data_IF_326115541880
#
_entry.id   IF_326115541880
#
_cell.length_a   1.000
_cell.length_b   1.000
_cell.length_c   1.000
_cell.angle_alpha   90.00
_cell.angle_beta   90.00
_cell.angle_gamma   90.00
#
_symmetry.space_group_name_H-M   'P 1'
#
loop_
_entity.id
_entity.type
_entity.pdbx_description
1 polymer ?
#
# COMPACT_ATOMS: atom_id res chain seq x y z
N UNK A 1 -28.92 -3.80 24.92
CA UNK A 1 -29.40 -4.39 23.79
C UNK A 1 -28.94 -3.95 23.04
N UNK A 2 -28.52 -2.33 22.93
CA UNK A 2 -28.42 -1.70 21.36
C UNK A 2 -26.78 -1.88 20.85
N UNK A 3 -26.09 -2.62 21.45
CA UNK A 3 -24.51 -2.34 21.79
C UNK A 3 -24.36 -3.38 20.76
N UNK A 4 -24.97 -4.79 21.41
CA UNK A 4 -24.96 -6.18 20.42
C UNK A 4 -25.49 -6.11 19.28
N UNK A 5 -26.26 -5.43 18.58
CA UNK A 5 -26.86 -5.48 17.83
C UNK A 5 -25.95 -4.47 17.21
N UNK A 6 -25.30 -3.39 17.23
CA UNK A 6 -24.49 -2.63 16.26
C UNK A 6 -22.73 -3.69 16.32
N UNK A 7 -22.73 -4.52 17.05
CA UNK A 7 -21.44 -5.20 16.82
C UNK A 7 -21.85 -6.47 15.74
N UNK A 8 -23.13 -7.13 16.10
CA UNK A 8 -23.57 -7.94 14.67
C UNK A 8 -23.18 -7.26 13.57
N UNK A 9 -23.96 -6.23 13.26
CA UNK A 9 -24.25 -5.61 11.70
C UNK A 9 -22.42 -5.36 11.51
N UNK A 10 -21.79 -4.57 12.42
CA UNK A 10 -20.12 -4.66 12.29
C UNK A 10 -19.82 -5.84 11.60
N UNK A 11 -19.65 -6.96 12.31
CA UNK A 11 -19.26 -7.73 12.43
C UNK A 11 -19.92 -8.73 10.54
N UNK A 12 -21.02 -8.63 10.29
CA UNK A 12 -21.85 -8.86 9.08
C UNK A 12 -21.14 -8.25 8.11
N UNK A 13 -21.22 -6.89 7.73
CA UNK A 13 -20.45 -5.84 7.36
C UNK A 13 -18.48 -5.93 6.73
N UNK A 14 -17.91 -6.39 7.87
CA UNK A 14 -16.98 -7.21 7.36
C UNK A 14 -16.60 -8.08 7.40
N UNK A 15 -17.53 -9.26 7.40
CA UNK A 15 -17.38 -10.69 7.34
C UNK A 15 -17.93 -10.33 5.58
N UNK A 16 -19.03 -9.64 4.77
CA UNK A 16 -19.22 -9.38 3.44
C UNK A 16 -18.05 -8.95 3.01
N UNK A 17 -17.64 -7.86 3.49
CA UNK A 17 -16.00 -7.27 3.06
C UNK A 17 -15.17 -8.21 2.57
N UNK A 18 -14.54 -9.08 3.72
CA UNK A 18 -13.59 -10.30 3.63
C UNK A 18 -13.57 -11.56 1.93
N UNK A 19 -15.47 -11.48 2.56
CA UNK A 19 -15.47 -12.91 1.00
C UNK A 19 -15.32 -11.99 -0.21
N UNK A 20 -16.11 -10.68 -0.17
CA UNK A 20 -15.93 -9.81 -1.93
C UNK A 20 -14.55 -9.59 -2.04
N UNK A 21 -13.14 -9.84 -0.91
CA UNK A 21 -11.97 -9.58 -0.91
C UNK A 21 -11.36 -11.16 -1.53
N UNK A 22 -11.98 -12.07 -1.24
CA UNK A 22 -11.06 -13.67 -1.35
C UNK A 22 -12.25 -13.73 -2.96
N UNK A 23 -13.36 -13.33 -2.89
CA UNK A 23 -13.81 -13.68 -4.18
C UNK A 23 -12.66 -12.89 -5.53
N UNK A 24 -12.55 -11.49 -5.41
CA UNK A 24 -12.05 -10.81 -6.35
C UNK A 24 -10.60 -11.00 -6.30
N UNK A 25 -9.47 -12.05 -5.16
CA UNK A 25 -8.50 -12.25 -5.52
C UNK A 25 -8.09 -13.49 -6.68
N UNK A 26 -9.68 -14.40 -6.65
CA UNK A 26 -9.75 -15.63 -7.86
C UNK A 26 -9.36 -14.74 -9.33
N UNK A 27 -10.06 -13.19 -9.41
CA UNK A 27 -9.88 -12.83 -10.95
C UNK A 27 -8.67 -12.39 -11.22
N UNK A 28 -7.91 -12.26 -10.25
CA UNK A 28 -6.06 -11.46 -11.02
C UNK A 28 -5.88 -11.91 -11.99
N UNK A 29 -5.16 -11.13 -11.96
CA UNK A 29 -4.43 -11.18 -13.91
C UNK A 29 -2.96 -11.35 -13.36
N UNK A 30 -2.28 -12.38 -13.97
CA UNK A 30 -0.88 -12.37 -14.06
C UNK A 30 -0.42 -11.78 -15.51
N UNK A 31 0.54 -11.50 -14.95
CA UNK A 31 1.14 -10.26 -16.02
C UNK A 31 2.42 -10.72 -16.16
N UNK A 32 3.25 -11.17 -17.29
CA UNK A 32 4.00 -11.74 -18.01
C UNK A 32 5.06 -10.65 -19.17
N UNK A 33 6.16 -10.76 -18.65
CA UNK A 33 7.13 -10.01 -19.65
C UNK A 33 7.84 -11.05 -20.30
N UNK A 34 7.64 -10.81 -21.36
CA UNK A 34 8.40 -12.19 -22.25
C UNK A 34 7.99 -13.55 -21.82
N UNK A 35 8.61 -14.39 -21.94
CA UNK A 35 7.91 -16.02 -21.37
C UNK A 35 8.05 -15.99 -19.34
N UNK A 36 8.39 -15.58 -18.68
CA UNK A 36 8.75 -15.38 -17.45
C UNK A 36 7.31 -14.57 -17.29
N UNK A 37 6.95 -15.00 -16.06
CA UNK A 37 5.66 -14.62 -15.08
C UNK A 37 6.36 -13.19 -14.52
N UNK A 38 6.20 -12.16 -14.77
CA UNK A 38 6.87 -11.29 -14.38
C UNK A 38 6.11 -11.10 -12.63
N UNK A 39 4.55 -10.51 -12.71
CA UNK A 39 3.76 -10.81 -11.33
C UNK A 39 2.52 -11.05 -11.48
N UNK A 40 1.74 -11.67 -10.54
CA UNK A 40 0.37 -11.42 -10.54
C UNK A 40 -0.06 -10.33 -9.86
N UNK A 41 -0.99 -9.77 -10.56
CA UNK A 41 -1.91 -8.53 -10.01
C UNK A 41 -3.21 -8.70 -9.33
N UNK A 42 -4.00 -8.79 -8.24
CA UNK A 42 -4.84 -8.87 -7.49
C UNK A 42 -5.25 -7.52 -7.11
N UNK A 43 -6.92 -7.57 -6.96
CA UNK A 43 -7.66 -6.03 -6.26
C UNK A 43 -8.19 -6.24 -5.35
N UNK A 44 -7.77 -7.63 -4.84
CA UNK A 44 -8.65 -7.83 -3.23
C UNK A 44 -8.09 -6.69 -2.08
N UNK A 45 -7.19 -6.29 -2.56
CA UNK A 45 -6.54 -5.37 -1.53
C UNK A 45 -8.06 -4.09 -1.31
N UNK A 46 -8.63 -3.92 -2.38
CA UNK A 46 -9.68 -2.81 -2.21
C UNK A 46 -10.32 -3.04 -1.23
N UNK A 47 -11.22 -4.23 -1.25
CA UNK A 47 -12.31 -3.97 0.15
C UNK A 47 -11.74 -4.70 1.24
N UNK A 48 -10.24 -5.48 1.83
CA UNK A 48 -9.43 -5.17 2.55
C UNK A 48 -9.15 -4.03 3.18
N UNK A 49 -8.67 -3.24 2.48
CA UNK A 49 -8.52 -1.64 2.89
C UNK A 49 -10.38 -0.35 3.06
N UNK A 50 -10.67 -1.04 2.50
CA UNK A 50 -12.25 -0.67 2.88
C UNK A 50 -12.54 -0.99 4.28
N UNK A 51 -12.64 -2.29 4.68
CA UNK A 51 -13.06 -2.57 5.85
C UNK A 51 -11.90 -1.97 7.15
N UNK A 52 -10.75 -1.37 6.61
CA UNK A 52 -9.31 -0.80 7.59
C UNK A 52 -10.28 0.36 7.79
N UNK A 53 -10.27 0.86 6.48
CA UNK A 53 -11.24 2.58 6.90
C UNK A 53 -12.36 2.37 6.90
N UNK A 54 -13.07 1.94 6.92
CA UNK A 54 -14.63 1.98 7.69
C UNK A 54 -14.19 1.82 8.97
N UNK A 55 -14.12 0.30 9.34
CA UNK A 55 -13.75 -0.12 10.91
C UNK A 55 -13.03 0.59 11.70
N UNK A 56 -11.59 0.48 10.93
CA UNK A 56 -10.32 0.82 11.75
C UNK A 56 -9.13 -0.46 11.86
N UNK A 57 -7.96 0.06 12.38
CA UNK A 57 -7.05 -0.89 12.62
C UNK A 57 -7.44 -2.17 12.93
N UNK A 58 -7.92 -2.91 14.36
CA UNK A 58 -8.53 -3.86 14.24
C UNK A 58 -8.82 -4.90 13.31
N UNK A 59 -10.17 -4.42 12.64
CA UNK A 59 -10.89 -5.30 11.54
C UNK A 59 -9.86 -4.88 10.67
N UNK A 60 -9.35 -3.92 9.89
CA UNK A 60 -8.13 -3.97 9.13
C UNK A 60 -7.37 -4.93 8.80
N UNK A 61 -6.74 -5.06 10.11
CA UNK A 61 -5.52 -6.11 10.14
C UNK A 61 -6.28 -7.83 9.82
N UNK A 62 -7.23 -7.48 10.97
CA UNK A 62 -8.13 -8.96 10.78
C UNK A 62 -8.37 -9.46 9.43
N UNK A 63 -9.13 -8.55 8.58
CA UNK A 63 -9.21 -8.83 7.45
C UNK A 63 -8.27 -9.24 6.54
N UNK A 64 -7.47 -8.55 6.71
CA UNK A 64 -6.16 -8.69 5.98
C UNK A 64 -5.88 -10.23 6.02
N UNK A 65 -5.35 -10.53 7.33
CA UNK A 65 -5.10 -11.80 7.50
C UNK A 65 -5.85 -12.93 7.35
N UNK A 66 -7.16 -12.93 7.46
CA UNK A 66 -8.07 -13.77 7.08
C UNK A 66 -8.04 -14.03 5.68
N UNK A 67 -7.99 -12.72 4.60
CA UNK A 67 -8.09 -12.89 3.00
C UNK A 67 -6.83 -13.41 2.78
N UNK A 68 -5.76 -13.57 3.50
CA UNK A 68 -4.56 -14.01 3.04
C UNK A 68 -4.20 -15.45 3.09
N UNK A 69 -4.81 -16.07 5.11
CA UNK A 69 -5.12 -17.28 4.85
C UNK A 69 -5.70 -18.04 4.09
N UNK A 70 -7.49 -17.22 4.29
CA UNK A 70 -8.33 -18.51 2.96
C UNK A 70 -7.81 -18.55 2.08
N UNK A 71 -7.17 -17.13 1.33
CA UNK A 71 -7.00 -16.84 -0.14
C UNK A 71 -5.90 -18.45 -0.79
N UNK A 72 -4.81 -18.53 0.44
CA UNK A 72 -3.88 -19.50 0.28
C UNK A 72 -4.37 -20.89 0.23
N UNK A 73 -5.76 -21.26 1.44
CA UNK A 73 -6.28 -22.50 1.44
C UNK A 73 -6.96 -23.17 0.07
N UNK A 74 -7.55 -21.60 -0.83
CA UNK A 74 -8.67 -21.68 -1.91
C UNK A 74 -7.64 -22.06 -3.33
N UNK A 75 -6.37 -21.55 -3.03
CA UNK A 75 -5.33 -21.44 -4.55
C UNK A 75 -4.05 -21.30 -3.95
N UNK A 76 -3.35 -22.40 -3.65
CA UNK A 76 -2.23 -22.58 -2.86
C UNK A 76 -1.06 -21.65 -4.05
N UNK A 77 -0.25 -20.89 -3.20
CA UNK A 77 0.93 -20.46 -4.77
C UNK A 77 2.08 -20.62 -4.17
N UNK A 78 2.49 -22.15 -3.87
CA UNK A 78 3.93 -22.09 -3.57
C UNK A 78 3.63 -22.52 -1.58
N UNK A 79 4.46 -23.01 -1.11
CA UNK A 79 4.43 -22.79 0.64
C UNK A 79 3.72 -21.72 0.57
N UNK A 80 2.99 -22.36 2.58
CA UNK A 80 2.31 -21.55 3.05
C UNK A 80 3.67 -20.83 4.12
N UNK A 81 3.89 -19.68 4.17
CA UNK A 81 4.56 -18.52 4.72
C UNK A 81 3.82 -17.88 5.93
N UNK A 82 4.11 -17.86 7.31
CA UNK A 82 2.91 -17.48 8.11
C UNK A 82 3.61 -15.78 8.47
N UNK A 83 4.42 -15.86 8.42
CA UNK A 83 5.31 -14.06 7.93
C UNK A 83 4.69 -13.50 7.14
N UNK A 84 4.49 -13.97 6.00
CA UNK A 84 3.13 -13.45 5.04
C UNK A 84 1.93 -12.62 5.89
N UNK A 85 1.32 -13.43 6.27
CA UNK A 85 -0.19 -13.40 6.92
C UNK A 85 0.22 -12.40 8.22
N UNK A 86 1.61 -12.27 8.59
CA UNK A 86 1.66 -11.38 10.14
C UNK A 86 1.62 -9.79 9.07
N UNK A 87 2.57 -9.94 8.00
CA UNK A 87 2.78 -8.95 7.19
C UNK A 87 1.45 -8.04 6.59
N UNK A 88 0.78 -8.99 6.03
CA UNK A 88 -0.69 -8.75 5.65
C UNK A 88 -1.16 -7.55 6.85
N UNK A 89 -1.34 -8.84 7.98
CA UNK A 89 -2.40 -7.99 9.23
C UNK A 89 -1.44 -6.77 9.70
N UNK A 90 -0.56 -6.50 9.54
CA UNK A 90 0.63 -4.95 9.92
C UNK A 90 -0.01 -4.16 8.70
N UNK A 91 -0.27 -4.64 8.06
CA UNK A 91 -0.17 -3.62 6.43
C UNK A 91 -1.98 -3.23 7.00
N UNK A 92 -3.14 -4.49 7.20
CA UNK A 92 -4.49 -3.80 7.78
C UNK A 92 -4.32 -2.87 8.50
N UNK A 93 -3.94 -3.06 9.56
CA UNK A 93 -3.98 -2.59 11.06
C UNK A 93 -3.12 -0.94 10.74
N UNK A 94 -2.25 -0.49 9.97
CA UNK A 94 -1.74 0.40 9.64
C UNK A 94 -2.59 0.91 9.08
N UNK A 95 -3.18 0.93 8.01
CA UNK A 95 -3.98 1.39 6.78
C UNK A 95 -5.14 2.02 7.95
N UNK A 96 -5.65 1.03 8.65
CA UNK A 96 -6.83 1.79 9.16
C UNK A 96 -6.40 2.59 10.50
N UNK A 97 -4.80 2.76 11.13
CA UNK A 97 -4.41 3.97 11.80
C UNK A 97 -3.89 5.22 11.04
N UNK A 98 -3.88 4.96 9.74
CA UNK A 98 -3.23 6.22 8.78
C UNK A 98 -4.34 7.06 8.82
N UNK A 99 -5.70 5.80 8.26
CA UNK A 99 -6.67 6.35 8.25
C UNK A 99 -6.91 7.50 8.95
N UNK A 100 -7.48 7.20 10.35
CA UNK A 100 -7.73 7.71 11.49
C UNK A 100 -7.32 8.95 11.52
N UNK A 101 -5.50 9.12 11.72
CA UNK A 101 -5.32 10.01 11.64
C UNK A 101 -5.51 11.00 10.53
N UNK A 102 -5.62 11.02 9.25
CA UNK A 102 -5.65 11.87 8.00
C UNK A 102 -7.31 12.12 7.88
N UNK A 103 -8.46 11.35 8.56
CA UNK A 103 -9.70 11.52 8.70
C UNK A 103 -9.73 12.88 9.23
N UNK A 104 -9.49 13.79 10.30
CA UNK A 104 -9.35 14.78 10.37
C UNK A 104 -8.75 16.16 10.04
N UNK A 105 -7.67 15.48 9.10
CA UNK A 105 -7.10 16.01 7.74
C UNK A 105 -7.75 17.20 6.57
N UNK A 106 -7.85 18.21 5.89
CA UNK A 106 -8.14 18.71 5.02
C UNK A 106 -7.60 18.17 3.83
N UNK A 107 -8.84 18.03 3.13
CA UNK A 107 -7.53 17.83 1.64
C UNK A 107 -6.71 17.99 0.95
N UNK A 108 -6.47 19.84 1.01
CA UNK A 108 -5.43 20.58 0.79
C UNK A 108 -4.27 20.23 1.37
N UNK A 109 -4.16 20.41 2.90
CA UNK A 109 -2.98 19.57 3.66
C UNK A 109 -2.73 18.23 3.52
N UNK A 110 -3.32 17.12 3.13
CA UNK A 110 -3.41 15.82 3.39
C UNK A 110 -2.69 15.49 1.93
N UNK A 111 -2.80 16.46 0.83
CA UNK A 111 -2.03 16.90 -0.73
C UNK A 111 -0.55 17.46 -0.11
N UNK A 112 -0.36 18.38 0.95
CA UNK A 112 0.64 18.40 0.86
C UNK A 112 1.97 17.60 1.97
N UNK A 113 1.49 17.20 2.53
CA UNK A 113 1.84 15.75 3.71
C UNK A 113 2.56 14.50 2.55
N UNK A 114 1.69 14.43 1.46
CA UNK A 114 2.31 13.61 0.65
C UNK A 114 3.06 14.07 -0.31
N UNK A 115 3.08 14.84 -1.04
CA UNK A 115 4.16 15.82 -1.40
C UNK A 115 4.91 16.26 -0.77
N UNK A 116 5.55 16.41 0.39
CA UNK A 116 6.14 16.76 1.35
C UNK A 116 7.09 14.94 1.85
N UNK A 117 6.20 14.37 1.86
CA UNK A 117 6.47 12.68 1.81
C UNK A 117 8.08 12.23 0.74
N UNK A 118 7.28 12.55 -0.73
CA UNK A 118 8.03 12.00 -1.71
C UNK A 118 9.24 13.24 -1.88
N UNK A 119 9.07 14.86 -1.85
CA UNK A 119 9.87 15.64 -1.76
C UNK A 119 11.09 15.44 -1.24
N UNK A 120 10.76 14.93 0.68
CA UNK A 120 11.91 14.11 1.27
C UNK A 120 12.60 13.31 0.95
N UNK A 121 11.88 12.21 0.14
CA UNK A 121 12.38 11.20 -0.40
C UNK A 121 13.62 11.46 -1.71
N UNK A 122 13.11 12.37 -2.51
CA UNK A 122 13.74 12.66 -3.78
C UNK A 122 14.82 13.56 -3.82
N UNK A 123 14.68 14.64 -2.05
CA UNK A 123 15.73 15.11 -1.75
C UNK A 123 17.25 14.28 -1.14
N UNK A 124 16.35 13.50 -0.69
CA UNK A 124 17.52 12.29 -0.09
C UNK A 124 18.39 11.14 -0.70
N UNK A 125 17.49 11.01 -1.68
CA UNK A 125 18.06 10.24 -3.14
C UNK A 125 19.47 11.36 -4.16
N UNK A 126 18.75 12.33 -4.25
CA UNK A 126 19.55 13.26 -5.01
C UNK A 126 21.31 13.94 -3.97
N UNK A 127 20.75 13.88 -2.83
CA UNK A 127 22.11 14.22 -1.77
C UNK A 127 23.08 12.80 -2.04
N UNK A 128 22.43 11.56 -1.75
CA UNK A 128 23.15 10.34 -2.10
C UNK A 128 24.12 10.07 -3.51
N UNK A 129 23.05 10.95 -4.29
CA UNK A 129 23.81 11.08 -5.58
C UNK A 129 24.85 11.91 -6.27
N UNK A 130 24.72 13.32 -5.01
CA UNK A 130 25.39 14.54 -5.15
C UNK A 130 27.13 13.67 -4.46
N UNK A 131 26.58 13.12 -3.11
CA UNK A 131 28.02 12.48 -2.32
C UNK A 131 28.47 11.52 -3.64
N UNK A 132 28.15 10.64 -3.93
CA UNK A 132 28.70 9.65 -4.81
C UNK A 132 29.27 10.15 -6.33
N UNK A 133 29.20 11.39 -6.44
CA UNK A 133 29.30 11.87 -7.77
C UNK A 133 30.81 12.84 -7.20
N UNK A 134 30.59 13.94 -6.29
CA UNK A 134 31.55 14.66 -5.42
C UNK A 134 32.41 14.47 -4.43
N UNK A 135 31.88 13.63 -3.82
CA UNK A 135 32.87 13.50 -2.37
C UNK A 135 32.88 11.64 -1.73
N UNK A 136 32.88 10.42 -2.94
CA UNK A 136 33.35 9.27 -2.76
C UNK A 136 33.95 8.67 -1.54
N UNK A 137 34.99 9.61 -1.28
CA UNK A 137 35.58 9.39 -0.01
C UNK A 137 35.19 9.72 1.44
N UNK A 138 34.03 10.40 1.46
CA UNK A 138 33.13 10.67 2.86
C UNK A 138 32.75 10.01 3.90
N UNK A 139 33.05 9.84 4.64
CA UNK A 139 31.99 9.14 5.70
C UNK A 139 30.46 8.61 5.41
N UNK A 140 29.95 9.29 4.75
CA UNK A 140 28.57 8.39 3.84
C UNK A 140 29.01 8.08 2.83
N UNK A 141 29.77 8.81 1.91
CA UNK A 141 29.94 8.08 0.73
C UNK A 141 30.63 6.66 0.85
N UNK A 142 31.29 6.61 1.95
CA UNK A 142 31.83 5.57 2.34
C UNK A 142 31.03 4.32 3.13
N UNK A 143 30.01 4.74 3.55
CA UNK A 143 29.06 3.79 4.17
C UNK A 143 28.11 3.71 2.58
N UNK A 144 27.74 4.25 1.67
CA UNK A 144 27.07 4.15 0.40
C UNK A 144 27.50 2.99 -0.97
N UNK A 145 28.67 3.31 -0.34
CA UNK A 145 30.19 2.47 -1.50
C UNK A 145 30.09 1.05 -0.66
N UNK A 146 29.76 1.07 0.81
CA UNK A 146 29.34 -0.52 1.70
C UNK A 146 28.17 -1.04 0.99
N UNK A 147 27.52 -0.58 0.31
CA UNK A 147 25.92 -0.86 -0.20
C UNK A 147 26.38 -1.74 -1.52
N UNK A 148 27.83 -1.86 -2.11
CA UNK A 148 28.43 -2.56 -3.00
C UNK A 148 27.48 -1.96 -4.68
N UNK A 149 26.79 -3.36 -5.18
CA UNK A 149 25.69 -2.76 -6.36
C UNK A 149 24.41 -2.23 -5.84
N UNK A 150 24.26 -2.08 -5.02
CA UNK A 150 22.81 -0.93 -4.32
C UNK A 150 23.48 0.56 -4.33
N UNK A 151 24.45 0.95 -4.39
CA UNK A 151 24.83 1.92 -4.03
C UNK A 151 24.04 3.40 -5.13
N UNK A 152 23.71 2.44 -6.42
CA UNK A 152 23.23 3.65 -7.52
C UNK A 152 21.34 3.71 -7.50
N UNK A 153 21.00 2.19 -6.85
CA UNK A 153 19.76 2.02 -6.41
C UNK A 153 19.62 2.86 -5.33
N UNK A 154 20.35 3.38 -4.15
CA UNK A 154 20.31 4.24 -2.83
C UNK A 154 20.04 5.38 -3.28
N UNK A 155 20.94 5.89 -4.35
CA UNK A 155 20.44 7.13 -4.69
C UNK A 155 19.67 7.71 -6.04
N UNK A 156 19.56 7.00 -7.01
CA UNK A 156 18.85 7.08 -8.24
C UNK A 156 17.45 6.57 -7.78
N UNK A 157 17.48 5.09 -7.53
CA UNK A 157 16.25 4.33 -7.18
C UNK A 157 15.14 5.03 -6.40
N UNK A 158 15.90 6.41 -5.18
CA UNK A 158 15.14 7.14 -5.03
C UNK A 158 14.14 8.14 -5.44
N UNK A 159 15.18 8.65 -5.99
CA UNK A 159 15.03 10.18 -7.15
C UNK A 159 13.75 9.40 -7.69
N UNK A 160 13.95 8.04 -8.52
CA UNK A 160 12.56 7.80 -9.45
C UNK A 160 11.65 7.47 -8.28
N UNK A 161 11.45 6.57 -7.81
CA UNK A 161 10.63 6.54 -6.67
C UNK A 161 9.88 7.51 -6.17
N UNK A 162 10.88 9.06 -5.79
CA UNK A 162 10.16 10.36 -5.40
C UNK A 162 9.52 10.77 -6.66
N UNK A 163 9.62 10.60 -7.98
CA UNK A 163 9.17 11.14 -9.37
C UNK A 163 8.17 10.27 -9.63
N UNK A 164 8.25 8.86 -9.23
CA UNK A 164 6.77 8.32 -9.28
C UNK A 164 5.56 8.77 -8.12
N UNK A 165 6.10 8.87 -7.22
CA UNK A 165 5.17 9.13 -5.83
C UNK A 165 4.83 10.82 -6.70
N UNK A 166 5.58 11.65 -7.22
CA UNK A 166 4.77 12.73 -7.29
C UNK A 166 4.11 13.06 -8.82
N UNK A 167 4.28 12.18 -10.03
CA UNK A 167 3.46 12.38 -11.11
C UNK A 167 2.78 11.46 -10.42
N UNK A 168 2.12 10.73 -9.62
CA UNK A 168 1.27 10.03 -9.49
C UNK A 168 -0.13 10.92 -8.54
N UNK A 169 0.64 12.03 -8.25
CA UNK A 169 -0.28 13.39 -7.28
C UNK A 169 -0.64 14.34 -8.59
N UNK A 170 0.62 14.20 -9.58
CA UNK A 170 -0.21 14.95 -10.44
C UNK A 170 -1.45 14.62 -11.46
N UNK A 171 -1.47 13.51 -11.42
CA UNK A 171 -2.11 12.53 -12.31
C UNK A 171 -2.76 13.29 -11.97
N UNK A 172 -3.14 12.61 -10.40
CA UNK A 172 -4.92 12.87 -9.62
C UNK A 172 -5.48 14.49 -10.22
N UNK A 173 -4.51 15.36 -10.09
CA UNK A 173 -4.40 16.97 -10.23
C UNK A 173 -5.40 17.18 -11.68
N UNK A 174 -4.88 16.20 -12.82
CA UNK A 174 -5.79 15.79 -13.67
C UNK A 174 -6.61 15.83 -14.18
N UNK A 175 -7.04 14.24 -13.33
CA UNK A 175 -7.98 13.85 -12.85
C UNK A 175 -9.10 14.55 -12.09
N UNK A 176 -8.98 15.28 -11.10
CA UNK A 176 -9.71 16.23 -10.63
C UNK A 176 -10.47 17.09 -11.59
N UNK A 177 -9.78 17.70 -12.77
CA UNK A 177 -10.20 18.85 -13.45
C UNK A 177 -11.17 18.25 -14.86
N UNK A 178 -10.81 17.55 -14.97
CA UNK A 178 -11.74 16.31 -15.61
C UNK A 178 -12.66 15.77 -14.91
N UNK A 179 -12.88 15.72 -13.83
CA UNK A 179 -14.12 14.64 -13.11
C UNK A 179 -14.79 15.39 -12.16
N UNK A 180 -14.79 16.83 -12.19
CA UNK A 180 -15.58 17.38 -11.19
C UNK A 180 -16.90 16.99 -11.04
N UNK A 181 -17.42 16.71 -12.25
CA UNK A 181 -18.79 15.91 -11.90
C UNK A 181 -18.97 14.55 -11.11
N UNK A 182 -18.02 14.43 -10.42
CA UNK A 182 -18.16 12.75 -9.63
C UNK A 182 -17.33 13.08 -7.88
N UNK A 183 -18.32 12.92 -7.24
CA UNK A 183 -17.88 13.15 -5.71
C UNK A 183 -16.53 12.15 -5.32
N UNK A 184 -15.83 11.43 -6.18
CA UNK A 184 -14.79 10.60 -5.87
C UNK A 184 -13.39 11.01 -5.66
N UNK A 185 -13.44 12.60 -5.72
CA UNK A 185 -12.46 13.27 -5.37
C UNK A 185 -12.17 13.88 -3.77
N UNK A 186 -13.25 13.50 -2.99
CA UNK A 186 -13.22 13.88 -1.31
C UNK A 186 -12.09 13.50 -0.50
N UNK A 187 -12.33 11.97 -0.90
CA UNK A 187 -11.06 11.06 -0.01
C UNK A 187 -10.09 10.45 -0.74
N UNK A 188 -9.97 10.66 -2.37
CA UNK A 188 -8.64 10.08 -2.72
C UNK A 188 -7.48 10.08 -2.63
N UNK A 189 -7.08 11.53 -2.06
CA UNK A 189 -5.89 11.65 -1.37
C UNK A 189 -5.46 11.06 -0.02
N UNK A 190 -6.74 11.09 0.56
CA UNK A 190 -6.55 10.24 2.01
C UNK A 190 -6.15 8.98 2.30
N UNK A 191 -7.11 8.37 1.02
CA UNK A 191 -6.87 7.36 0.63
C UNK A 191 -5.61 6.55 0.14
N UNK A 192 -5.15 7.27 -1.16
CA UNK A 192 -4.00 7.67 -1.54
C UNK A 192 -2.51 6.89 -0.59
N UNK A 193 -2.64 8.20 0.21
CA UNK A 193 -1.80 8.17 1.03
C UNK A 193 -1.38 7.14 2.24
N UNK A 194 -2.34 6.86 3.06
CA UNK A 194 -2.96 5.66 3.72
C UNK A 194 -2.47 4.36 3.21
N UNK A 195 -3.35 3.84 2.10
CA UNK A 195 -3.25 2.40 0.88
C UNK A 195 -1.68 2.62 0.52
N UNK A 196 -1.10 3.82 0.21
CA UNK A 196 0.36 3.72 -0.40
C UNK A 196 1.28 3.03 0.78
N UNK A 197 1.40 3.91 1.66
CA UNK A 197 2.31 3.56 2.63
C UNK A 197 1.97 2.80 3.25
N UNK A 198 1.03 1.97 3.50
CA UNK A 198 0.92 0.79 4.01
C UNK A 198 0.99 -0.48 2.93
N UNK A 199 0.98 -0.49 1.86
CA UNK A 199 1.19 -0.89 0.66
C UNK A 199 2.67 -1.33 0.52
N UNK A 200 3.61 0.03 0.97
CA UNK A 200 5.26 0.12 0.84
C UNK A 200 5.38 -0.49 1.61
N UNK A 201 5.24 -0.11 3.00
CA UNK A 201 5.74 -1.01 3.91
C UNK A 201 5.12 -2.65 4.31
N UNK A 202 4.41 -3.30 3.41
CA UNK A 202 3.95 -4.51 3.48
C UNK A 202 4.85 -4.97 2.40
N UNK A 203 4.84 -4.12 1.05
CA UNK A 203 5.89 -4.60 0.06
C UNK A 203 7.72 -4.95 0.28
N UNK A 204 7.88 -3.58 1.36
CA UNK A 204 9.15 -3.96 1.91
C UNK A 204 9.38 -5.14 3.06
N UNK A 205 8.48 -5.63 3.56
CA UNK A 205 8.71 -6.44 4.95
C UNK A 205 8.20 -7.83 3.98
N UNK A 206 7.59 -8.09 3.36
CA UNK A 206 7.08 -9.00 2.13
C UNK A 206 8.38 -9.35 1.26
N UNK A 207 8.97 -8.82 0.96
CA UNK A 207 10.63 -8.80 0.32
C UNK A 207 11.43 -9.32 1.47
N UNK A 208 11.83 -8.53 2.67
CA UNK A 208 12.48 -9.21 3.31
C UNK A 208 12.40 -10.53 3.74
N UNK A 209 10.93 -11.23 4.02
CA UNK A 209 10.78 -12.38 4.68
C UNK A 209 10.84 -13.28 3.55
N UNK A 210 10.78 -12.68 2.15
CA UNK A 210 11.08 -13.65 1.07
C UNK A 210 12.64 -14.13 0.76
N UNK A 211 13.23 -13.39 1.50
CA UNK A 211 14.78 -13.70 0.95
C UNK A 211 15.30 -14.34 2.28
N UNK A 212 14.24 -14.05 3.13
CA UNK A 212 15.40 -14.69 4.85
C UNK A 212 14.63 -16.25 4.30
N UNK A 213 13.33 -16.89 3.96
CA UNK A 213 12.45 -17.68 3.64
C UNK A 213 13.44 -18.53 2.64
N UNK A 214 13.81 -17.95 1.59
CA UNK A 214 14.18 -18.44 0.29
C UNK A 214 15.53 -17.97 0.02
N UNK A 215 16.45 -19.16 0.03
CA UNK A 215 17.69 -19.27 -0.83
C UNK A 215 18.04 -18.79 -1.73
N UNK A 216 17.59 -19.06 -2.76
CA UNK A 216 17.88 -18.32 -4.16
C UNK A 216 17.32 -16.88 -4.08
N UNK A 217 16.23 -16.33 -3.14
CA UNK A 217 16.47 -14.94 -3.75
C UNK A 217 17.23 -14.32 -2.47
N UNK A 218 17.64 -14.97 -1.67
CA UNK A 218 18.49 -14.19 -0.45
C UNK A 218 19.75 -13.75 -1.37
N UNK A 219 20.16 -14.37 -2.52
CA UNK A 219 21.60 -14.43 -3.50
C UNK A 219 20.94 -12.60 -4.40
N UNK A 220 19.87 -12.44 -4.45
CA UNK A 220 19.27 -11.12 -5.35
C UNK A 220 19.54 -10.18 -4.11
N UNK A 221 20.19 -9.07 -4.84
CA UNK A 221 20.28 -7.69 -4.16
C UNK A 221 18.68 -7.36 -4.02
N UNK A 222 18.96 -6.97 -2.45
CA UNK A 222 17.57 -6.61 -1.87
C UNK A 222 16.99 -5.69 -2.97
N UNK A 223 17.81 -4.48 -3.29
CA UNK A 223 16.81 -3.28 -4.28
C UNK A 223 16.25 -3.77 -5.56
N UNK A 224 17.34 -4.51 -6.41
CA UNK A 224 17.15 -5.23 -7.83
C UNK A 224 16.00 -5.88 -7.43
N UNK A 225 15.55 -6.97 -6.44
CA UNK A 225 13.93 -8.00 -6.51
C UNK A 225 12.96 -6.86 -5.86
N UNK A 226 12.97 -5.63 -5.05
CA UNK A 226 12.28 -4.41 -4.36
C UNK A 226 11.94 -3.95 -5.31
N UNK A 227 12.45 -3.00 -6.24
CA UNK A 227 12.34 -1.93 -7.45
C UNK A 227 11.23 -2.19 -8.23
N UNK A 228 10.84 -3.09 -8.92
CA UNK A 228 9.97 -4.14 -9.61
C UNK A 228 8.51 -4.47 -8.72
N UNK A 229 8.83 -4.38 -7.79
CA UNK A 229 7.52 -4.47 -6.48
C UNK A 229 7.18 -3.70 -6.06
N UNK A 230 7.88 -2.60 -5.89
CA UNK A 230 7.37 -0.97 -5.55
C UNK A 230 6.65 -0.71 -6.47
N UNK A 231 7.28 -0.38 -7.79
CA UNK A 231 6.98 -0.31 -9.10
C UNK A 231 5.41 -0.51 -9.14
N UNK A 232 4.82 -2.12 -9.37
CA UNK A 232 3.83 -2.70 -9.41
C UNK A 232 2.98 -2.40 -7.99
N UNK A 233 3.50 -2.30 -6.86
CA UNK A 233 2.91 -1.28 -5.72
C UNK A 233 2.01 -0.32 -5.78
N UNK A 234 3.09 0.73 -6.37
CA UNK A 234 2.46 1.87 -6.44
C UNK A 234 1.41 1.68 -7.86
N UNK A 235 1.82 1.12 -8.69
CA UNK A 235 -0.01 0.96 -9.70
C UNK A 235 -0.46 0.64 -8.92
N UNK A 236 -0.64 -0.79 -8.04
CA UNK A 236 -1.93 -1.27 -7.80
C UNK A 236 -2.64 0.08 -6.48
N UNK A 237 -1.73 0.53 -5.83
CA UNK A 237 -2.19 1.70 -4.93
C UNK A 237 -2.92 2.82 -5.78
N UNK A 238 -3.02 3.11 -6.91
CA UNK A 238 -3.56 4.03 -7.74
C UNK A 238 -4.98 3.39 -7.54
N UNK A 239 -5.45 2.55 -8.48
CA UNK A 239 -6.14 1.45 -8.84
C UNK A 239 -7.03 1.42 -7.29
N UNK A 240 -6.68 0.60 -6.66
CA UNK A 240 -7.40 0.52 -5.03
C UNK A 240 -7.81 1.83 -4.65
N UNK A 241 -7.17 3.10 -4.61
CA UNK A 241 -7.37 4.49 -4.26
C UNK A 241 -8.28 5.20 -4.94
N UNK A 242 -8.60 4.47 -6.03
CA UNK A 242 -9.68 5.21 -7.11
C UNK A 242 -11.17 4.67 -6.97
N UNK A 243 -11.11 3.46 -6.42
CA UNK A 243 -11.77 2.45 -6.45
C UNK A 243 -12.50 2.49 -4.85
N UNK A 244 -11.64 2.44 -3.78
CA UNK A 244 -12.38 2.51 -2.39
C UNK A 244 -12.55 3.89 -2.23
N UNK A 245 -12.14 5.42 -3.33
CA UNK A 245 -12.84 6.58 -2.57
C UNK A 245 -14.24 6.69 -3.38
N UNK A 246 -14.41 5.90 -4.52
CA UNK A 246 -15.39 5.62 -4.81
C UNK A 246 -16.74 4.96 -4.18
N UNK A 247 -16.56 4.15 -3.78
CA UNK A 247 -16.94 3.21 -2.88
C UNK A 247 -17.14 3.63 -1.22
N UNK A 248 -16.62 4.03 -0.99
CA UNK A 248 -16.67 4.71 0.52
C UNK A 248 -17.34 5.83 0.83
N UNK A 249 -18.09 6.70 -0.42
CA UNK A 249 -19.19 7.63 0.25
C UNK A 249 -20.84 6.86 -0.33
N UNK A 250 -20.50 5.94 -1.36
CA UNK A 250 -21.94 5.19 -1.55
C UNK A 250 -22.05 4.46 -0.37
N UNK A 251 -20.98 3.90 0.04
CA UNK A 251 -20.94 2.69 1.71
C UNK A 251 -21.82 3.73 2.87
N UNK A 252 -21.22 4.91 3.13
CA UNK A 252 -21.16 5.70 4.29
C UNK A 252 -23.44 6.56 3.53
N UNK A 253 -23.59 6.82 2.67
CA UNK A 253 -24.90 6.86 2.43
C UNK A 253 -25.87 5.84 2.62
N UNK A 254 -25.73 4.39 2.39
CA UNK A 254 -26.45 3.48 2.46
C UNK A 254 -26.31 3.01 4.54
N UNK A 255 -25.13 2.89 4.97
CA UNK A 255 -25.02 1.92 5.73
C UNK A 255 -23.89 3.19 6.45
N UNK A 256 -24.82 3.77 7.46
CA UNK A 256 -24.09 4.74 8.40
C UNK A 256 -23.53 3.67 9.89
N UNK A 257 -22.71 3.53 9.74
CA UNK A 257 -21.51 2.68 10.76
C UNK A 257 -21.40 3.87 11.90
N UNK A 258 -22.53 4.36 12.35
CA UNK A 258 -21.43 4.59 13.80
C UNK A 258 -19.94 4.31 14.02
N UNK A 259 -19.06 6.01 14.45
CA UNK A 259 -17.61 5.42 14.44
C UNK A 259 -17.42 4.68 15.66
N UNK A 260 -16.53 4.35 15.64
CA UNK A 260 -16.14 3.52 16.74
C UNK A 260 -16.04 4.93 17.96
N UNK A 261 -16.57 5.32 18.69
CA UNK A 261 -16.25 5.73 19.79
C UNK A 261 -15.18 5.88 20.54
N UNK A 262 -13.78 6.33 20.57
CA UNK A 262 -13.07 6.27 21.28
C UNK A 262 -12.97 6.40 22.79
N UNK A 263 -13.39 5.64 23.47
CA UNK A 263 -13.30 5.81 25.03
C UNK A 263 -12.03 6.27 25.21
#
# INVERSE_FOLDING_TARGET
MSKNHSAIKRIAHVSLLITLAVVVRNLSYSFYIGSVLATRISFSGIFTRLTAILFGPVYGGLASGIQDVIGYLLKPEGPFIPWLTLTAIIGGVLAGFLWRVLERTDNSLAGKYYLLFFACIGLFGGINQLILLKWPGSGWGSLLAGLGNNRDLASLGLIIFAGIGISLYLLNMLIRRIGAKWQVNGFFTRVLFTVGLSGLLVTTLNTLVLRMVFPELAQIDFLVFWIPRAIKEAFVVIVQSYIVSFLLPIYNRYFRSEPVLSR
#
